data_IF_088398985319
#
_entry.id   IF_088398985319
#
_cell.length_a   1.000
_cell.length_b   1.000
_cell.length_c   1.000
_cell.angle_alpha   90.00
_cell.angle_beta   90.00
_cell.angle_gamma   90.00
#
_symmetry.space_group_name_H-M   'P 1'
#
loop_
_entity.id
_entity.type
_entity.pdbx_description
1 polymer ?
#
# COMPACT_ATOMS: atom_id res chain seq x y z
N UNK A 1 -23.61 -14.27 -28.52
CA UNK A 1 -23.74 -13.03 -27.68
C UNK A 1 -23.39 -12.01 -28.25
N UNK A 2 -24.98 -10.86 -28.83
CA UNK A 2 -24.93 -9.77 -29.37
C UNK A 2 -23.58 -8.63 -29.46
N UNK A 3 -22.91 -8.21 -30.23
CA UNK A 3 -21.94 -7.44 -30.32
C UNK A 3 -21.87 -6.37 -29.47
N UNK A 4 -22.89 -5.90 -28.98
CA UNK A 4 -23.48 -4.33 -27.71
C UNK A 4 -23.15 -5.68 -26.37
N UNK A 5 -23.42 -6.57 -26.42
CA UNK A 5 -23.44 -6.76 -24.84
C UNK A 5 -21.59 -7.11 -24.75
N UNK A 6 -20.63 -7.30 -25.81
CA UNK A 6 -19.36 -7.71 -25.42
C UNK A 6 -18.74 -6.39 -25.27
N UNK A 7 -18.96 -4.89 -25.94
CA UNK A 7 -18.81 -3.77 -25.45
C UNK A 7 -18.99 -3.53 -24.14
N UNK A 8 -20.29 -3.89 -23.74
CA UNK A 8 -20.72 -3.49 -22.17
C UNK A 8 -19.87 -3.95 -20.78
N UNK A 9 -19.66 -5.19 -21.63
CA UNK A 9 -18.88 -6.28 -20.26
C UNK A 9 -17.29 -5.40 -20.51
N UNK A 10 -16.90 -5.01 -21.68
CA UNK A 10 -15.45 -4.71 -21.89
C UNK A 10 -15.11 -3.53 -21.31
N UNK A 11 -16.14 -2.16 -21.22
CA UNK A 11 -16.29 -1.40 -20.60
C UNK A 11 -16.16 -1.25 -18.91
N UNK A 12 -17.10 -1.91 -18.52
CA UNK A 12 -17.22 -2.35 -17.10
C UNK A 12 -15.90 -2.69 -16.51
N UNK A 13 -15.12 -3.68 -17.23
CA UNK A 13 -14.22 -4.26 -16.84
C UNK A 13 -13.11 -3.46 -16.51
N UNK A 14 -13.06 -2.13 -17.55
CA UNK A 14 -11.99 -1.25 -17.84
C UNK A 14 -11.73 -0.23 -16.99
N UNK A 15 -13.47 0.43 -16.24
CA UNK A 15 -13.32 1.52 -15.17
C UNK A 15 -13.47 0.53 -13.49
N UNK A 16 -13.19 -0.45 -13.74
CA UNK A 16 -13.28 -1.10 -12.42
C UNK A 16 -11.91 -1.27 -11.66
N UNK A 17 -10.96 -0.76 -12.57
CA UNK A 17 -9.58 -0.64 -12.22
C UNK A 17 -9.16 1.01 -11.61
N UNK A 18 -9.78 1.73 -11.53
CA UNK A 18 -9.59 3.17 -11.02
C UNK A 18 -9.53 3.57 -9.70
N UNK A 19 -9.96 2.64 -8.92
CA UNK A 19 -9.63 2.91 -7.59
C UNK A 19 -7.74 3.11 -7.33
N UNK A 20 -7.51 2.69 -7.74
CA UNK A 20 -5.66 3.00 -7.79
C UNK A 20 -5.15 4.14 -8.29
N UNK A 21 -5.48 4.56 -9.20
CA UNK A 21 -5.33 6.34 -10.04
C UNK A 21 -6.43 6.70 -9.40
N UNK A 22 -7.39 7.07 -8.56
CA UNK A 22 -8.21 7.83 -7.84
C UNK A 22 -7.38 8.09 -6.53
N UNK A 23 -7.11 7.70 -5.88
CA UNK A 23 -6.50 7.43 -4.50
C UNK A 23 -5.25 8.44 -5.07
N UNK A 24 -4.47 7.96 -5.70
CA UNK A 24 -3.13 8.98 -6.42
C UNK A 24 -3.72 10.03 -6.77
N UNK A 25 -4.85 10.42 -7.64
CA UNK A 25 -5.32 11.89 -7.41
C UNK A 25 -5.59 12.92 -6.35
N UNK A 26 -6.30 12.00 -5.18
CA UNK A 26 -7.09 12.42 -4.35
C UNK A 26 -6.08 12.79 -3.06
N UNK A 27 -5.32 11.76 -2.56
CA UNK A 27 -4.31 12.19 -2.06
C UNK A 27 -2.75 12.44 -2.09
N UNK A 28 -2.97 13.31 -2.62
CA UNK A 28 -1.01 13.41 -4.39
C UNK A 28 -0.26 13.75 -2.85
N UNK A 29 -0.87 14.84 -1.76
CA UNK A 29 0.48 15.16 -0.52
C UNK A 29 0.51 14.30 0.73
N UNK A 30 0.04 13.19 0.50
CA UNK A 30 -0.32 12.30 1.73
C UNK A 30 0.77 11.26 1.95
N UNK A 31 1.72 11.39 1.98
CA UNK A 31 3.05 9.94 2.57
C UNK A 31 2.39 9.07 3.86
N UNK A 32 2.37 8.05 2.91
CA UNK A 32 2.71 6.87 4.43
C UNK A 32 4.35 6.09 4.34
N UNK A 33 4.34 5.73 5.26
CA UNK A 33 5.34 4.70 6.02
C UNK A 33 5.32 3.79 6.63
N UNK A 34 5.25 2.42 6.34
CA UNK A 34 5.01 1.41 7.05
C UNK A 34 6.59 0.36 7.23
N UNK A 35 6.40 0.02 8.95
CA UNK A 35 7.08 -0.29 9.37
C UNK A 35 6.99 -2.05 9.64
N UNK A 36 7.75 -2.90 9.43
CA UNK A 36 7.64 -4.33 10.19
C UNK A 36 8.60 -4.17 11.40
N UNK A 37 8.17 -4.41 12.96
CA UNK A 37 8.78 -4.41 13.82
C UNK A 37 8.49 -5.78 14.29
N UNK A 38 9.92 -6.54 14.95
CA UNK A 38 10.30 -7.12 15.81
C UNK A 38 9.78 -7.03 17.28
N UNK A 39 8.76 -7.31 17.99
CA UNK A 39 8.07 -6.94 19.14
C UNK A 39 9.07 -7.24 20.28
N UNK A 40 9.54 -8.21 19.98
CA UNK A 40 10.45 -8.90 21.31
C UNK A 40 11.65 -7.97 21.53
N UNK A 41 12.09 -6.98 20.60
CA UNK A 41 13.60 -6.63 20.44
C UNK A 41 13.15 -5.15 20.31
N UNK A 42 12.23 -4.45 19.08
CA UNK A 42 12.01 -3.53 18.79
C UNK A 42 12.46 -3.44 17.31
N UNK A 43 13.59 -3.97 16.70
CA UNK A 43 14.05 -4.58 15.68
C UNK A 43 12.76 -4.18 14.14
N UNK A 44 13.15 -2.95 13.45
CA UNK A 44 12.83 -2.91 12.10
C UNK A 44 13.30 -3.65 11.12
N UNK A 45 12.73 -4.76 10.72
CA UNK A 45 12.91 -5.70 9.93
C UNK A 45 12.66 -5.70 8.50
N UNK A 46 11.93 -4.40 8.43
CA UNK A 46 11.64 -3.89 7.14
C UNK A 46 11.08 -2.58 6.87
N UNK A 47 10.78 -2.04 5.81
CA UNK A 47 10.41 -0.43 6.18
C UNK A 47 9.83 -0.31 4.51
N UNK A 48 8.83 0.40 3.73
CA UNK A 48 8.34 0.95 3.02
C UNK A 48 7.63 2.31 3.10
N UNK A 49 8.06 3.02 2.04
CA UNK A 49 7.35 4.60 2.19
C UNK A 49 6.98 5.16 1.06
N UNK A 50 5.89 5.51 0.80
CA UNK A 50 5.80 6.50 -0.64
C UNK A 50 4.45 7.66 -0.65
N UNK A 51 4.27 8.30 -1.43
CA UNK A 51 3.46 9.32 -1.22
C UNK A 51 2.66 9.36 -2.24
N UNK A 52 1.02 10.40 -2.28
CA UNK A 52 0.37 9.92 -3.58
C UNK A 52 0.30 9.21 -4.04
N UNK A 53 0.26 8.37 -5.10
CA UNK A 53 0.12 7.15 -6.17
C UNK A 53 1.00 6.04 -5.16
N UNK A 54 2.31 6.24 -4.46
CA UNK A 54 2.91 5.12 -4.25
C UNK A 54 2.56 5.01 -2.67
N UNK A 55 1.48 5.63 -2.31
CA UNK A 55 0.83 5.42 -0.67
C UNK A 55 -0.24 3.89 -0.93
N UNK A 56 -0.60 3.94 -2.02
CA UNK A 56 -1.94 2.98 -1.68
C UNK A 56 -1.62 1.23 -1.51
N UNK A 57 -0.56 1.00 -1.75
CA UNK A 57 -0.21 -1.00 -1.62
C UNK A 57 0.71 -0.95 -0.40
N UNK A 58 0.96 -0.08 0.67
CA UNK A 58 2.66 0.16 1.05
C UNK A 58 2.11 -1.04 2.76
N UNK A 59 0.79 -0.58 2.76
CA UNK A 59 0.41 -1.42 3.93
C UNK A 59 0.41 -3.18 4.03
N UNK A 60 -0.26 -3.21 2.70
CA UNK A 60 -0.46 -4.21 2.39
C UNK A 60 1.01 -5.15 1.83
N UNK A 61 2.12 -4.51 1.42
CA UNK A 61 3.36 -4.93 0.79
C UNK A 61 4.01 -5.14 2.61
N UNK A 62 3.91 -4.26 3.29
CA UNK A 62 4.47 -4.73 4.90
C UNK A 62 4.07 -5.76 5.29
N UNK A 63 2.57 -5.89 5.27
CA UNK A 63 2.05 -7.52 6.08
C UNK A 63 2.13 -8.74 5.05
N UNK A 64 1.95 -8.26 4.01
CA UNK A 64 3.05 -9.74 3.46
C UNK A 64 4.01 -10.01 3.65
N UNK A 65 5.04 -9.24 3.85
CA UNK A 65 6.63 -9.31 4.10
C UNK A 65 6.50 -9.98 5.65
N UNK A 66 5.63 -9.55 6.29
CA UNK A 66 5.44 -9.97 7.54
C UNK A 66 4.91 -11.78 8.10
N UNK A 67 3.97 -12.02 6.86
CA UNK A 67 3.61 -13.31 6.43
C UNK A 67 4.49 -14.47 5.99
N UNK A 68 5.65 -13.59 4.79
CA UNK A 68 6.64 -14.58 4.28
C UNK A 68 7.67 -14.70 5.70
N UNK A 69 8.27 -13.65 6.26
CA UNK A 69 9.06 -13.75 7.24
C UNK A 69 8.60 -14.80 8.70
N UNK A 70 7.46 -14.86 8.73
CA UNK A 70 6.52 -15.77 9.85
C UNK A 70 6.38 -17.19 8.92
N UNK A 71 6.51 -17.29 7.98
CA UNK A 71 6.48 -18.86 6.91
C UNK A 71 8.14 -19.44 7.44
N UNK A 72 9.25 -18.53 7.80
CA UNK A 72 10.49 -18.77 7.42
C UNK A 72 11.05 -19.03 8.93
N UNK A 73 10.20 -18.65 9.57
CA UNK A 73 10.69 -18.20 11.48
C UNK A 73 9.21 -18.90 12.49
N UNK A 74 9.99 -19.72 13.47
CA UNK A 74 9.25 -20.21 13.86
C UNK A 74 7.98 -19.41 15.31
N UNK A 75 9.01 -18.19 14.90
CA UNK A 75 7.97 -17.08 15.65
C UNK A 75 7.19 -16.06 15.21
N UNK A 76 5.78 -16.63 14.75
CA UNK A 76 4.53 -15.94 14.09
C UNK A 76 4.25 -14.85 14.84
N UNK A 77 4.48 -14.63 16.38
CA UNK A 77 3.80 -13.83 17.06
C UNK A 77 4.45 -12.44 17.31
N UNK A 78 5.29 -12.55 16.60
CA UNK A 78 6.12 -11.40 17.30
C UNK A 78 6.81 -10.35 16.03
N UNK A 79 5.74 -10.25 15.28
CA UNK A 79 5.65 -9.55 13.76
C UNK A 79 4.90 -8.47 13.99
N UNK A 80 5.03 -7.14 14.13
CA UNK A 80 4.08 -6.52 13.94
C UNK A 80 4.01 -5.13 13.09
N UNK A 81 3.15 -5.10 12.53
CA UNK A 81 3.13 -4.16 11.10
C UNK A 81 2.82 -2.72 11.75
N UNK A 82 3.52 -1.48 11.21
CA UNK A 82 3.06 -0.07 12.31
C UNK A 82 3.46 0.94 11.01
N UNK A 83 1.86 1.66 10.16
CA UNK A 83 2.12 2.61 9.55
C UNK A 83 1.67 3.63 10.17
N UNK A 84 2.49 4.70 9.88
CA UNK A 84 2.72 6.42 10.01
C UNK A 84 2.05 6.62 8.86
N UNK A 85 1.49 8.44 8.57
CA UNK A 85 0.70 8.93 7.57
C UNK A 85 0.86 10.09 7.95
N UNK A 86 1.62 11.43 7.18
CA UNK A 86 1.11 12.62 7.27
C UNK A 86 1.04 13.14 5.96
N UNK A 87 1.01 14.52 6.04
CA UNK A 87 0.70 15.48 5.15
C UNK A 87 2.71 16.04 4.70
N UNK A 88 2.78 15.83 3.38
CA UNK A 88 3.86 16.56 3.09
C UNK A 88 4.06 18.34 2.84
N UNK A 89 4.65 18.90 3.49
CA UNK A 89 5.07 20.36 3.63
C UNK A 89 5.15 20.58 2.01
N UNK A 90 4.72 21.57 1.81
CA UNK A 90 4.83 22.00 0.06
C UNK A 90 6.19 22.69 0.82
N UNK A 91 6.73 22.24 -0.99
CA UNK A 91 8.64 22.28 -1.08
C UNK A 91 8.03 24.14 -1.44
N UNK A 92 8.77 25.01 -0.67
CA UNK A 92 8.75 26.34 -1.27
C UNK A 92 9.82 26.19 -1.96
N UNK A 93 9.54 26.73 -3.26
CA UNK A 93 10.49 26.84 -4.49
C UNK A 93 10.85 28.09 -4.41
N UNK A 94 12.01 27.94 -3.74
CA UNK A 94 12.82 28.87 -4.04
C UNK A 94 13.55 29.83 -5.23
#
# INVERSE_FOLDING_TARGET
MKKNHLIIVLTIVLFSSCANIFNGLVLTNQCKKCELINKMNGEILFTNEGCGSENTHLEEEAQLKAYEMSRGSYNLCNLEVNCTTWKQEPTKQE
#
